data_IF_120686432298
#
_entry.id   IF_120686432298
#
_cell.length_a   1.000
_cell.length_b   1.000
_cell.length_c   1.000
_cell.angle_alpha   90.00
_cell.angle_beta   90.00
_cell.angle_gamma   90.00
#
_symmetry.space_group_name_H-M   'P 1'
#
loop_
_entity.id
_entity.type
_entity.pdbx_description
1 polymer ?
#
# COMPACT_ATOMS: atom_id res chain seq x y z
N UNK A 1 33.41 -7.81 7.38
CA UNK A 1 32.33 -8.85 9.36
C UNK A 1 30.97 -7.63 9.18
N UNK A 2 30.23 -8.33 9.35
CA UNK A 2 28.63 -7.15 9.82
C UNK A 2 28.67 -7.89 11.26
N UNK A 3 27.69 -7.39 12.05
CA UNK A 3 27.41 -7.39 13.59
C UNK A 3 26.07 -6.66 12.94
N UNK A 4 24.84 -7.99 13.65
CA UNK A 4 23.61 -8.12 13.07
C UNK A 4 22.83 -8.16 14.24
N UNK A 5 21.89 -7.61 14.86
CA UNK A 5 20.78 -7.55 15.48
C UNK A 5 19.63 -7.54 15.14
N UNK A 6 18.60 -8.60 14.71
CA UNK A 6 17.58 -8.23 14.08
C UNK A 6 17.72 -8.11 12.56
N UNK A 7 16.86 -7.11 12.72
CA UNK A 7 16.52 -6.37 11.16
C UNK A 7 17.98 -5.54 10.85
N UNK A 8 18.56 -5.25 12.02
CA UNK A 8 19.67 -4.21 12.32
C UNK A 8 21.29 -4.77 11.80
N UNK A 9 21.69 -3.66 11.28
CA UNK A 9 23.14 -4.15 10.56
C UNK A 9 24.15 -3.19 11.19
N UNK A 10 25.46 -3.49 11.03
CA UNK A 10 26.38 -2.42 10.71
C UNK A 10 28.19 -3.23 10.39
N UNK A 11 28.65 -2.56 9.52
CA UNK A 11 29.87 -2.94 9.45
C UNK A 11 30.83 -2.92 10.48
N UNK A 12 31.77 -3.72 10.82
CA UNK A 12 32.69 -3.72 11.68
C UNK A 12 33.98 -4.24 11.23
N UNK A 13 35.38 -3.99 12.07
CA UNK A 13 36.25 -4.41 11.31
C UNK A 13 36.76 -5.68 12.72
N UNK A 14 37.87 -6.15 12.00
CA UNK A 14 38.35 -7.13 12.93
C UNK A 14 38.68 -6.85 14.24
N UNK A 15 38.27 -6.88 15.58
CA UNK A 15 38.62 -6.51 16.67
C UNK A 15 37.76 -5.37 17.29
N UNK A 16 36.55 -4.91 16.53
CA UNK A 16 35.60 -4.03 17.36
C UNK A 16 34.66 -5.21 18.08
N UNK A 17 34.18 -4.17 19.38
CA UNK A 17 33.27 -5.01 20.25
C UNK A 17 31.97 -5.69 19.53
N UNK A 18 31.42 -6.78 20.16
CA UNK A 18 29.89 -6.90 19.36
C UNK A 18 29.23 -6.36 21.15
N UNK A 19 27.99 -5.86 20.50
CA UNK A 19 26.71 -5.29 21.21
C UNK A 19 26.19 -6.18 21.93
N UNK A 20 25.57 -6.41 23.26
CA UNK A 20 24.57 -7.16 23.74
C UNK A 20 23.87 -7.65 22.35
N UNK A 21 23.67 -9.44 21.63
CA UNK A 21 22.40 -9.56 21.34
C UNK A 21 23.15 -9.29 19.48
N UNK A 22 23.89 -8.87 19.22
CA UNK A 22 24.75 -8.88 18.21
C UNK A 22 25.18 -10.15 17.71
N UNK A 23 25.05 -10.24 16.69
CA UNK A 23 26.29 -12.03 15.84
C UNK A 23 26.63 -11.36 15.08
N UNK A 24 28.06 -11.83 14.76
CA UNK A 24 29.57 -11.70 13.98
C UNK A 24 29.24 -12.63 12.95
N UNK A 25 28.87 -11.97 11.40
CA UNK A 25 28.58 -12.65 10.36
C UNK A 25 29.24 -12.21 9.56
N UNK A 26 30.11 -12.76 8.39
CA UNK A 26 30.75 -12.51 7.51
C UNK A 26 30.57 -11.84 6.23
N UNK A 27 28.65 -12.30 5.99
CA UNK A 27 27.63 -11.96 4.52
C UNK A 27 26.67 -11.48 5.34
N UNK A 28 26.59 -10.55 4.74
CA UNK A 28 24.97 -10.50 5.21
C UNK A 28 23.99 -10.93 4.66
N UNK A 29 23.10 -11.56 5.45
CA UNK A 29 22.06 -12.42 5.21
C UNK A 29 20.87 -11.69 4.42
N UNK A 30 20.56 -12.37 3.25
CA UNK A 30 19.67 -11.56 2.17
C UNK A 30 18.52 -11.22 2.54
N UNK A 31 17.68 -11.99 3.89
CA UNK A 31 16.84 -11.19 4.94
C UNK A 31 16.63 -10.22 5.12
N UNK A 32 18.21 -9.46 5.17
CA UNK A 32 18.25 -8.25 6.06
C UNK A 32 18.31 -6.84 4.70
N UNK A 33 18.69 -7.00 3.92
CA UNK A 33 18.25 -6.15 2.25
C UNK A 33 17.26 -6.45 1.26
N UNK A 34 16.24 -7.30 2.22
CA UNK A 34 14.82 -7.40 1.67
C UNK A 34 14.26 -6.20 2.31
N UNK A 35 13.44 -5.35 1.34
CA UNK A 35 12.90 -4.66 1.94
C UNK A 35 11.37 -5.16 2.69
N UNK A 36 11.41 -4.14 3.60
CA UNK A 36 10.10 -4.95 4.69
C UNK A 36 8.75 -5.11 4.06
N UNK A 37 8.28 -6.60 4.13
CA UNK A 37 7.09 -6.99 3.24
C UNK A 37 5.88 -6.10 3.46
N UNK A 38 5.92 -5.40 4.73
CA UNK A 38 4.67 -4.87 5.07
C UNK A 38 4.84 -3.18 4.87
N UNK A 39 5.92 -2.64 4.89
CA UNK A 39 5.96 -0.87 4.34
C UNK A 39 5.97 -1.45 2.83
N UNK A 40 6.79 -2.64 1.56
CA UNK A 40 6.43 -2.62 0.38
C UNK A 40 4.85 -2.73 0.49
N UNK A 41 3.86 -3.10 0.85
CA UNK A 41 2.89 -4.14 0.75
C UNK A 41 1.97 -2.54 0.72
N UNK A 42 2.37 -2.19 1.97
CA UNK A 42 1.48 -0.73 2.32
C UNK A 42 1.99 0.35 0.67
N UNK A 43 2.77 0.51 0.68
CA UNK A 43 3.16 1.57 -0.63
C UNK A 43 2.39 1.15 -1.68
N UNK A 44 2.47 0.32 -2.20
CA UNK A 44 1.98 -0.77 -3.31
C UNK A 44 0.01 -0.56 -3.42
N UNK A 45 -0.85 -0.37 -1.65
CA UNK A 45 -1.64 -0.45 -1.90
C UNK A 45 -2.49 1.05 -2.13
N UNK A 46 -1.18 1.91 -1.03
CA UNK A 46 -1.55 3.18 -1.73
C UNK A 46 -1.14 4.00 -2.89
N UNK A 47 -0.47 3.48 -4.04
CA UNK A 47 -0.44 3.56 -5.07
C UNK A 47 -1.33 3.39 -6.34
N UNK A 48 -1.80 1.75 -6.02
CA UNK A 48 -2.96 1.45 -6.69
C UNK A 48 -4.54 2.50 -6.42
N UNK A 49 -4.28 2.38 -4.94
CA UNK A 49 -5.70 3.53 -4.89
C UNK A 49 -5.45 4.72 -5.43
N UNK A 50 -4.46 5.45 -5.53
CA UNK A 50 -4.11 6.60 -6.01
C UNK A 50 -4.27 6.40 -7.81
N UNK A 51 -3.94 5.59 -8.08
CA UNK A 51 -3.72 5.01 -9.49
C UNK A 51 -5.97 4.99 -10.04
N UNK A 52 -6.61 4.36 -9.39
CA UNK A 52 -7.69 4.55 -10.08
C UNK A 52 -8.67 5.58 -9.74
N UNK A 53 -8.42 6.53 -8.93
CA UNK A 53 -8.95 8.07 -8.62
C UNK A 53 -8.03 9.27 -10.11
N UNK A 54 -7.24 8.69 -9.91
CA UNK A 54 -6.28 9.36 -10.98
C UNK A 54 -6.97 9.14 -12.38
N UNK A 55 -7.21 8.26 -13.23
CA UNK A 55 -8.64 8.23 -13.62
C UNK A 55 -9.43 8.86 -14.34
N UNK A 56 -9.44 9.11 -12.92
CA UNK A 56 -10.99 10.09 -13.11
C UNK A 56 -10.55 11.52 -12.77
N UNK A 57 -9.00 11.85 -12.83
CA UNK A 57 -9.29 13.12 -12.76
C UNK A 57 -8.70 14.03 -11.42
N UNK A 58 -8.41 13.41 -10.58
CA UNK A 58 -8.12 13.54 -8.77
C UNK A 58 -6.31 13.40 -8.91
N UNK A 59 -5.85 13.86 -7.77
CA UNK A 59 -4.27 13.69 -8.03
C UNK A 59 -3.60 12.71 -7.20
N UNK A 60 -5.12 12.15 -6.21
CA UNK A 60 -4.38 10.85 -5.16
C UNK A 60 -6.04 10.78 -4.57
N UNK A 61 -5.81 9.71 -3.79
CA UNK A 61 -7.12 9.03 -2.87
C UNK A 61 -7.54 9.98 -1.89
N UNK A 62 -6.67 11.12 -1.27
CA UNK A 62 -6.90 12.00 -0.49
C UNK A 62 -7.97 13.02 -1.13
N UNK A 63 -7.23 13.41 -2.35
CA UNK A 63 -8.15 14.85 -3.09
C UNK A 63 -9.37 14.68 -3.36
N UNK A 64 -9.70 12.77 -3.95
CA UNK A 64 -10.73 12.50 -4.13
C UNK A 64 -12.23 12.54 -2.58
N UNK A 65 -11.27 12.35 -1.91
CA UNK A 65 -12.25 12.08 -0.21
C UNK A 65 -12.21 13.06 0.32
N UNK A 66 -11.89 14.42 -0.07
CA UNK A 66 -11.84 15.91 0.19
C UNK A 66 -13.00 16.13 0.19
N UNK A 67 -13.79 15.81 -1.19
CA UNK A 67 -15.05 16.26 -1.95
C UNK A 67 -15.83 15.94 -0.80
N UNK A 68 -15.59 14.79 -0.33
CA UNK A 68 -17.20 14.04 0.80
C UNK A 68 -18.04 15.15 0.98
N UNK A 69 -17.84 16.27 1.77
CA UNK A 69 -19.02 17.16 2.10
C UNK A 69 -19.43 18.54 0.40
N UNK A 70 -18.69 17.79 -0.56
CA UNK A 70 -18.73 19.16 -1.55
C UNK A 70 -20.66 19.01 -2.04
N UNK A 71 -20.49 19.96 -2.29
CA UNK A 71 -22.15 20.76 -2.95
C UNK A 71 -22.51 20.02 -4.81
N UNK A 72 -21.48 19.32 -5.32
CA UNK A 72 -21.27 18.86 -6.03
C UNK A 72 -22.05 17.09 -6.07
N UNK A 73 -23.18 16.68 -6.27
CA UNK A 73 -23.06 15.49 -6.10
C UNK A 73 -22.86 15.02 -6.52
N UNK A 74 -22.28 14.96 -8.06
CA UNK A 74 -20.79 13.70 -8.67
C UNK A 74 -19.81 13.94 -7.47
N UNK A 75 -19.04 14.92 -7.20
CA UNK A 75 -17.66 14.65 -6.56
C UNK A 75 -17.60 14.14 -5.39
N UNK A 76 -19.40 14.39 -4.66
CA UNK A 76 -19.65 13.88 -3.25
C UNK A 76 -19.91 12.19 -3.29
N UNK A 77 -20.28 11.76 -4.46
CA UNK A 77 -20.74 10.11 -4.84
C UNK A 77 -19.36 9.71 -4.81
N UNK A 78 -18.70 10.33 -5.84
CA UNK A 78 -17.03 9.46 -6.21
C UNK A 78 -16.74 9.69 -4.86
N UNK A 79 -16.05 10.83 -4.14
CA UNK A 79 -15.63 11.07 -2.79
C UNK A 79 -16.49 9.31 -1.33
N UNK A 80 -17.70 9.19 -1.30
CA UNK A 80 -18.11 8.34 -0.64
C UNK A 80 -17.50 6.89 -0.83
N UNK A 81 -17.97 6.67 -2.53
CA UNK A 81 -17.29 5.46 -3.02
C UNK A 81 -15.65 5.13 -2.82
N UNK A 82 -15.27 6.27 -2.98
CA UNK A 82 -13.25 6.17 -2.58
C UNK A 82 -13.33 6.07 -1.52
N UNK A 83 -13.91 6.48 -0.39
CA UNK A 83 -13.78 6.62 1.03
C UNK A 83 -14.10 4.71 1.63
N UNK A 84 -15.60 4.60 1.40
CA UNK A 84 -15.61 3.06 1.42
C UNK A 84 -15.03 1.93 0.61
N UNK A 85 -14.28 2.23 -0.46
CA UNK A 85 -13.34 1.50 -0.82
C UNK A 85 -11.38 1.34 -0.33
N UNK A 86 -11.46 2.69 -0.22
CA UNK A 86 -10.33 2.85 1.03
C UNK A 86 -9.82 2.29 1.98
N UNK A 87 -11.22 2.50 2.85
CA UNK A 87 -11.23 1.97 4.10
C UNK A 87 -11.13 0.15 4.09
N UNK A 88 -12.55 -0.29 3.40
CA UNK A 88 -12.41 -1.90 2.82
C UNK A 88 -10.93 -2.39 2.67
N UNK A 89 -10.52 -1.51 1.57
CA UNK A 89 -8.70 -2.08 1.26
C UNK A 89 -8.05 -2.04 2.37
N UNK A 90 -7.98 -1.23 2.75
CA UNK A 90 -7.33 -1.10 3.94
C UNK A 90 -7.24 -2.07 5.39
N UNK A 91 -8.49 -2.42 5.80
CA UNK A 91 -9.11 -3.12 6.91
C UNK A 91 -8.87 -4.24 6.75
N UNK A 92 -9.00 -4.82 5.29
CA UNK A 92 -8.69 -6.32 4.56
C UNK A 92 -7.28 -6.66 4.44
N UNK A 93 -6.48 -5.47 4.01
CA UNK A 93 -4.85 -5.51 4.10
C UNK A 93 -4.03 -6.00 5.31
N UNK A 94 -5.14 -5.11 6.23
CA UNK A 94 -4.36 -4.91 7.99
C UNK A 94 -4.99 -6.25 7.97
N UNK A 95 -6.03 -7.26 8.29
CA UNK A 95 -5.98 -8.73 8.54
C UNK A 95 -4.92 -9.90 7.85
N UNK A 96 -4.99 -9.53 7.04
CA UNK A 96 -3.65 -10.46 6.16
C UNK A 96 -2.63 -10.26 6.45
N UNK A 97 -2.16 -8.92 7.10
CA UNK A 97 -0.59 -8.77 7.33
C UNK A 97 -0.87 -9.17 8.48
N UNK A 98 -2.00 -9.21 9.35
CA UNK A 98 -1.97 -9.73 10.80
C UNK A 98 -2.08 -11.45 10.90
N UNK A 99 -2.83 -12.27 9.97
CA UNK A 99 -2.75 -13.38 9.95
C UNK A 99 -3.19 -13.83 8.62
N UNK A 100 -1.18 -13.92 8.10
CA UNK A 100 -1.02 -13.81 6.63
C UNK A 100 -1.24 -15.29 6.13
N UNK A 101 -2.53 -15.53 5.11
CA UNK A 101 -3.21 -17.05 4.76
C UNK A 101 -1.63 -17.78 4.64
N UNK A 102 -1.77 -19.05 4.10
CA UNK A 102 -0.70 -20.21 4.00
C UNK A 102 -1.16 -19.65 2.09
N UNK A 103 0.23 -19.52 1.80
CA UNK A 103 1.23 -19.31 0.64
C UNK A 103 0.53 -17.71 -0.01
N UNK A 104 0.63 -17.10 0.92
CA UNK A 104 0.46 -15.59 0.06
C UNK A 104 2.12 -14.99 0.73
N UNK A 105 2.92 -14.98 0.24
CA UNK A 105 4.29 -15.07 0.28
C UNK A 105 4.70 -13.25 -0.46
N UNK A 106 4.28 -12.88 -1.31
CA UNK A 106 4.13 -11.43 -1.93
C UNK A 106 3.12 -10.30 -1.71
N UNK A 107 4.11 -9.16 -1.93
CA UNK A 107 2.51 -8.26 -1.76
C UNK A 107 1.93 -8.34 -2.98
N UNK A 108 2.25 -9.14 -4.16
CA UNK A 108 1.41 -9.32 -5.30
C UNK A 108 -0.06 -10.05 -4.76
N UNK A 109 0.39 -11.30 -4.05
CA UNK A 109 -0.48 -12.10 -3.35
C UNK A 109 -1.43 -11.17 -2.62
N UNK A 110 -1.05 -10.42 -1.69
CA UNK A 110 -2.04 -9.78 -0.96
C UNK A 110 -2.72 -8.81 -1.56
N UNK A 111 -2.14 -8.08 -2.74
CA UNK A 111 -3.43 -6.83 -3.54
C UNK A 111 -4.10 -7.99 -4.34
N UNK A 112 -4.34 -8.96 -4.97
CA UNK A 112 -5.07 -9.76 -5.31
C UNK A 112 -6.45 -10.71 -4.28
N UNK A 113 -6.06 -10.47 -3.18
CA UNK A 113 -7.39 -10.82 -2.13
C UNK A 113 -8.16 -9.61 -2.13
N UNK A 114 -7.21 -7.99 -2.30
CA UNK A 114 -8.24 -7.08 -1.70
C UNK A 114 -9.50 -6.43 -2.57
N UNK A 115 -10.49 -5.86 -2.21
CA UNK A 115 -11.40 -5.65 -2.33
C UNK A 115 -11.35 -4.52 -3.94
N UNK A 116 -11.89 -4.66 -5.04
CA UNK A 116 -11.67 -4.29 -6.54
C UNK A 116 -12.67 -3.15 -6.24
N UNK A 117 -12.23 -2.06 -7.11
CA UNK A 117 -12.98 -0.37 -6.96
C UNK A 117 -14.54 -0.66 -7.37
N UNK A 118 -15.04 -2.03 -8.61
CA UNK A 118 -15.72 -1.71 -9.07
C UNK A 118 -17.06 -1.77 -8.20
N UNK A 119 -16.63 -2.56 -6.99
CA UNK A 119 -18.14 -2.97 -6.11
C UNK A 119 -18.56 -1.93 -5.47
N UNK A 120 -17.77 -0.87 -5.55
CA UNK A 120 -18.12 -0.12 -4.64
C UNK A 120 -19.00 1.13 -4.85
N UNK A 121 -18.94 0.81 -6.38
CA UNK A 121 -20.65 1.36 -6.52
C UNK A 121 -20.29 3.22 -7.06
N UNK A 122 -18.69 3.50 -7.69
CA UNK A 122 -18.28 4.73 -8.30
C UNK A 122 -19.52 4.96 -9.43
N UNK A 123 -20.15 6.22 -9.53
CA UNK A 123 -20.77 7.06 -10.15
C UNK A 123 -19.56 6.50 -11.93
N UNK A 124 -20.43 6.76 -12.72
CA UNK A 124 -19.70 6.72 -13.92
C UNK A 124 -19.85 7.78 -14.57
N UNK A 125 -18.31 8.78 -15.01
CA UNK A 125 -18.46 9.88 -15.07
C UNK A 125 -18.87 9.46 -16.86
N UNK A 126 -20.18 10.27 -16.85
CA UNK A 126 -20.48 11.08 -17.74
C UNK A 126 -19.82 11.87 -18.31
N UNK A 127 -19.05 10.76 -19.48
CA UNK A 127 -17.81 11.86 -20.31
C UNK A 127 -18.71 12.84 -21.09
N UNK A 128 -18.97 14.22 -20.95
CA UNK A 128 -20.03 14.56 -22.03
C UNK A 128 -19.89 14.62 -23.30
N UNK A 129 -19.94 13.56 -23.79
CA UNK A 129 -20.34 13.16 -24.82
C UNK A 129 -20.50 14.69 -25.97
N UNK A 130 -19.98 15.42 -26.55
CA UNK A 130 -20.09 16.39 -27.17
C UNK A 130 -19.82 15.90 -28.32
N UNK A 131 -21.10 15.62 -28.77
CA UNK A 131 -21.70 15.24 -29.78
C UNK A 131 -21.57 16.57 -31.25
N UNK A 132 -20.54 16.15 -31.67
CA UNK A 132 -20.62 17.96 -32.19
C UNK A 132 -21.47 17.58 -33.87
N UNK A 133 -22.53 18.78 -33.71
CA UNK A 133 -23.06 19.21 -34.67
C UNK A 133 -23.72 18.85 -35.54
#
# INVERSE_FOLDING_TARGET
MYAVNGRRFRAIAAGDPLSDGETLVDELPASLLQLDPVAETKARIGAWLDSVVQARGYDNIVSCASYAASTNTQFQAEAAAAIAWRDAVYAMGYEILANTPAGVETPEDVMALLPQPEVFGWPVSESSDSTPG
#
